data_IF_234453433385
#
_entry.id   IF_234453433385
#
_cell.length_a   1.000
_cell.length_b   1.000
_cell.length_c   1.000
_cell.angle_alpha   90.00
_cell.angle_beta   90.00
_cell.angle_gamma   90.00
#
_symmetry.space_group_name_H-M   'P 1'
#
loop_
_entity.id
_entity.type
_entity.pdbx_description
1 polymer ?
#
# COMPACT_ATOMS: atom_id res chain seq x y z
N UNK A 1 -6.69 30.56 -22.85
CA UNK A 1 -6.37 29.03 -23.16
C UNK A 1 -6.24 28.93 -20.73
N UNK A 2 -7.00 29.16 -20.01
CA UNK A 2 -6.76 29.02 -18.55
C UNK A 2 -8.81 29.30 -18.03
N UNK A 3 -9.64 28.44 -18.92
CA UNK A 3 -10.66 29.02 -18.15
C UNK A 3 -11.19 27.33 -17.30
N UNK A 4 -10.12 26.77 -17.18
CA UNK A 4 -10.12 25.56 -15.86
C UNK A 4 -9.50 25.85 -14.90
N UNK A 5 -8.65 26.87 -13.93
CA UNK A 5 -8.34 27.36 -13.06
C UNK A 5 -9.24 28.53 -12.75
N UNK A 6 -10.04 29.55 -13.65
CA UNK A 6 -10.69 30.59 -13.25
C UNK A 6 -12.10 30.25 -12.56
N UNK A 7 -12.65 29.43 -12.76
CA UNK A 7 -14.47 29.10 -12.12
C UNK A 7 -14.27 28.72 -10.74
N UNK A 8 -14.27 29.50 -9.99
CA UNK A 8 -14.75 29.61 -8.85
C UNK A 8 -14.62 28.73 -7.73
N UNK A 9 -13.13 28.67 -7.30
CA UNK A 9 -12.56 27.69 -6.62
C UNK A 9 -13.17 26.44 -5.84
N UNK A 10 -13.47 25.31 -6.80
CA UNK A 10 -13.64 24.44 -6.85
C UNK A 10 -12.97 23.32 -7.24
N UNK A 11 -11.68 23.72 -7.99
CA UNK A 11 -10.65 22.69 -8.32
C UNK A 11 -9.99 22.38 -7.77
N UNK A 12 -9.94 22.25 -6.38
CA UNK A 12 -9.22 22.00 -4.97
C UNK A 12 -10.11 20.74 -4.60
N UNK A 13 -11.13 20.79 -4.59
CA UNK A 13 -12.15 20.35 -4.03
C UNK A 13 -12.28 18.65 -4.86
N UNK A 14 -12.47 18.74 -6.56
CA UNK A 14 -12.09 17.66 -7.27
C UNK A 14 -10.75 16.97 -7.35
N UNK A 15 -9.83 17.52 -7.45
CA UNK A 15 -8.65 17.10 -6.96
C UNK A 15 -8.20 16.69 -5.51
N UNK A 16 -8.78 16.46 -4.35
CA UNK A 16 -9.01 16.26 -3.39
C UNK A 16 -9.73 15.09 -3.45
N UNK A 17 -11.19 14.77 -3.85
CA UNK A 17 -11.98 13.63 -3.73
C UNK A 17 -11.08 12.39 -4.91
N UNK A 18 -10.45 12.80 -6.14
CA UNK A 18 -9.63 12.41 -6.71
C UNK A 18 -8.56 11.64 -5.87
N UNK A 19 -7.29 12.93 -5.27
CA UNK A 19 -6.20 12.07 -4.13
C UNK A 19 -6.76 11.55 -3.24
N UNK A 20 -8.01 11.03 -2.49
CA UNK A 20 -8.30 10.27 -1.78
C UNK A 20 -8.67 8.63 -2.28
N UNK A 21 -9.83 9.06 -3.34
CA UNK A 21 -9.92 7.57 -4.47
C UNK A 21 -8.50 7.09 -4.26
N UNK A 22 -7.47 8.26 -5.18
CA UNK A 22 -6.30 7.26 -5.31
C UNK A 22 -5.42 6.64 -4.06
N UNK A 23 -5.38 7.43 -2.85
CA UNK A 23 -4.48 7.16 -1.77
C UNK A 23 -5.42 5.59 -1.18
N UNK A 24 -7.16 5.83 -1.16
CA UNK A 24 -7.48 4.56 -0.83
C UNK A 24 -7.18 3.19 -1.64
N UNK A 25 -6.94 3.72 -3.25
CA UNK A 25 -7.08 2.86 -3.84
C UNK A 25 -5.26 2.08 -3.49
N UNK A 26 -4.22 2.64 -3.86
CA UNK A 26 -3.00 2.75 -3.06
C UNK A 26 -3.27 1.82 -1.92
N UNK A 27 -3.68 2.37 -1.22
CA UNK A 27 -3.79 1.37 0.48
C UNK A 27 -4.75 -0.12 -0.08
N UNK A 28 -5.16 -0.40 -0.75
CA UNK A 28 -5.84 -1.48 -0.71
C UNK A 28 -4.75 -2.67 -1.50
N UNK A 29 -4.37 -1.82 -2.43
CA UNK A 29 -2.79 -2.55 -3.21
C UNK A 29 -1.29 -2.87 -2.28
N UNK A 30 -1.62 -1.73 -1.03
CA UNK A 30 -0.48 -1.63 -0.52
C UNK A 30 -0.52 -2.96 0.77
N UNK A 31 -1.44 -2.85 1.33
CA UNK A 31 -2.17 -4.18 2.36
C UNK A 31 -1.59 -5.77 2.22
N UNK A 32 -2.16 -6.08 1.08
CA UNK A 32 -1.72 -7.47 0.87
C UNK A 32 -0.26 -7.61 1.04
N UNK A 33 1.11 -6.17 0.31
CA UNK A 33 2.18 -6.30 -0.36
C UNK A 33 2.62 -6.64 1.31
N UNK A 34 2.36 -5.44 2.33
CA UNK A 34 2.49 -5.43 3.40
C UNK A 34 2.11 -7.45 4.16
N UNK A 35 0.99 -7.24 3.96
CA UNK A 35 1.19 -9.22 4.66
C UNK A 35 1.95 -9.91 4.40
N UNK A 36 1.97 -9.73 3.11
CA UNK A 36 2.62 -11.01 2.51
C UNK A 36 4.50 -11.07 2.99
N UNK A 37 5.13 -9.97 3.25
CA UNK A 37 6.14 -9.77 3.43
C UNK A 37 6.80 -9.76 4.75
N UNK A 38 4.78 -9.86 5.56
CA UNK A 38 5.44 -9.94 7.36
C UNK A 38 5.38 -11.59 7.07
N UNK A 39 4.63 -12.16 6.42
CA UNK A 39 4.39 -13.86 6.42
C UNK A 39 5.91 -14.10 5.85
N UNK A 40 6.44 -13.85 5.02
CA UNK A 40 7.51 -14.87 4.06
C UNK A 40 8.79 -14.85 5.26
N UNK A 41 8.64 -13.45 6.52
CA UNK A 41 9.80 -13.55 7.08
C UNK A 41 9.41 -14.66 8.33
N UNK A 42 8.07 -14.51 8.98
CA UNK A 42 7.73 -15.80 9.59
C UNK A 42 7.96 -17.28 9.02
N UNK A 43 8.16 -17.55 7.67
CA UNK A 43 8.36 -18.55 7.08
C UNK A 43 9.81 -19.23 7.26
N UNK A 44 10.75 -18.05 7.00
CA UNK A 44 12.16 -18.21 7.31
C UNK A 44 12.52 -18.53 8.34
N UNK A 45 11.61 -17.93 9.29
CA UNK A 45 12.12 -18.20 10.85
C UNK A 45 11.96 -19.40 11.12
N UNK A 46 10.81 -19.94 10.80
CA UNK A 46 10.42 -21.78 11.45
C UNK A 46 11.15 -22.34 10.83
N UNK A 47 11.77 -22.14 9.08
CA UNK A 47 12.90 -23.18 8.14
C UNK A 47 13.77 -23.07 8.92
N UNK A 48 14.44 -22.00 9.66
CA UNK A 48 15.69 -21.54 10.68
C UNK A 48 15.43 -22.87 11.38
N UNK A 49 14.79 -22.48 12.06
CA UNK A 49 14.27 -23.32 13.25
C UNK A 49 14.41 -24.89 13.36
N UNK A 50 13.44 -25.35 12.06
CA UNK A 50 13.32 -26.68 11.76
C UNK A 50 14.96 -27.24 11.51
N UNK A 51 15.72 -26.38 10.31
CA UNK A 51 16.74 -27.09 10.01
C UNK A 51 17.78 -27.23 11.31
N UNK A 52 17.76 -26.33 12.49
CA UNK A 52 18.76 -26.32 13.50
C UNK A 52 18.26 -27.63 14.49
N UNK A 53 17.05 -27.42 14.24
CA UNK A 53 16.51 -29.19 15.16
C UNK A 53 16.39 -30.35 14.05
N UNK A 54 16.63 -30.34 13.04
CA UNK A 54 17.42 -31.53 11.91
C UNK A 54 18.56 -32.10 11.95
N UNK A 55 19.61 -30.92 12.32
CA UNK A 55 20.81 -31.44 12.82
C UNK A 55 21.10 -32.31 13.91
N UNK A 56 21.61 -33.37 14.28
CA UNK A 56 21.88 -34.23 15.38
C UNK A 56 23.20 -33.83 15.70
#
# INVERSE_FOLDING_TARGET
>A
MSAWFDMGGHGLYVWSSYGLFVVVMLWDLLSPWLRRRRLLRTLALKIRREAARKSP
#
